data_IF_877553235645
#
_entry.id   IF_877553235645
#
_cell.length_a   1.000
_cell.length_b   1.000
_cell.length_c   1.000
_cell.angle_alpha   90.00
_cell.angle_beta   90.00
_cell.angle_gamma   90.00
#
_symmetry.space_group_name_H-M   'P 1'
#
loop_
_entity.id
_entity.type
_entity.pdbx_description
1 polymer ?
#
# COMPACT_ATOMS: atom_id res chain seq x y z
N UNK A 1 -10.35 30.00 12.86
CA UNK A 1 -11.38 29.73 12.27
C UNK A 1 -10.30 29.27 10.77
N UNK A 2 -9.24 30.35 10.36
CA UNK A 2 -8.37 30.27 9.01
C UNK A 2 -7.24 29.23 9.24
N UNK A 3 -6.47 29.49 10.58
CA UNK A 3 -5.64 28.33 11.13
C UNK A 3 -5.91 26.92 10.93
N UNK A 4 -7.04 27.08 11.13
CA UNK A 4 -7.93 24.92 11.20
C UNK A 4 -7.83 24.85 9.74
N UNK A 5 -8.56 25.60 8.95
CA UNK A 5 -8.48 25.44 7.47
C UNK A 5 -6.49 24.71 6.95
N UNK A 6 -6.21 25.54 7.18
CA UNK A 6 -4.67 25.63 6.84
C UNK A 6 -3.85 24.16 7.23
N UNK A 7 -4.59 23.84 8.66
CA UNK A 7 -3.67 22.78 9.30
C UNK A 7 -4.50 21.28 8.80
N UNK A 8 -5.93 20.86 8.92
CA UNK A 8 -6.37 20.04 7.86
C UNK A 8 -6.26 20.02 6.51
N UNK A 9 -5.65 20.94 5.55
CA UNK A 9 -5.44 20.97 4.56
C UNK A 9 -4.57 20.37 4.58
N UNK A 10 -2.86 20.69 5.39
CA UNK A 10 -1.58 19.96 5.86
C UNK A 10 -1.71 18.65 6.01
N UNK A 11 -2.78 18.21 6.75
CA UNK A 11 -2.71 16.84 7.26
C UNK A 11 -3.70 16.42 6.33
N UNK A 12 -4.40 16.43 5.30
CA UNK A 12 -4.68 15.63 4.12
C UNK A 12 -3.48 15.76 3.27
N UNK A 13 -2.69 16.37 2.94
CA UNK A 13 -1.69 16.34 1.97
C UNK A 13 -0.82 15.28 2.43
N UNK A 14 -0.89 15.40 4.02
CA UNK A 14 0.42 14.53 4.49
C UNK A 14 -0.28 13.61 4.43
N UNK A 15 -1.53 12.42 4.35
CA UNK A 15 -2.01 11.72 4.44
C UNK A 15 -2.05 11.04 2.79
N UNK A 16 -2.45 11.74 2.05
CA UNK A 16 -2.27 11.59 0.55
C UNK A 16 -0.80 11.22 -0.14
N UNK A 17 0.40 11.72 0.92
CA UNK A 17 1.72 11.50 0.68
C UNK A 17 2.44 10.11 0.96
N UNK A 18 1.47 9.67 2.14
CA UNK A 18 1.90 8.13 2.97
C UNK A 18 1.07 7.58 2.77
N UNK A 19 -0.03 7.58 1.97
CA UNK A 19 -1.00 6.58 2.18
C UNK A 19 -0.37 5.06 1.27
N UNK A 20 -0.35 5.45 -0.09
CA UNK A 20 0.85 4.73 -0.89
C UNK A 20 2.23 4.30 -0.72
N UNK A 21 2.60 5.31 0.17
CA UNK A 21 3.98 4.92 0.48
C UNK A 21 5.01 3.28 -0.22
N UNK A 22 3.92 2.70 0.84
CA UNK A 22 4.25 1.48 1.19
C UNK A 22 4.44 0.52 -0.16
N UNK A 23 3.02 0.34 -0.65
CA UNK A 23 3.11 -0.55 -1.69
C UNK A 23 4.25 0.11 -3.07
N UNK A 24 4.30 1.37 -3.00
CA UNK A 24 4.71 1.99 -4.09
C UNK A 24 6.80 1.39 -3.41
N UNK A 25 7.16 1.66 -2.54
CA UNK A 25 8.66 1.32 -2.36
C UNK A 25 8.46 -0.24 -2.36
N UNK A 26 7.52 -1.04 -2.18
CA UNK A 26 7.69 -2.52 -2.11
C UNK A 26 7.27 -3.32 -3.08
N UNK A 27 6.75 -2.53 -4.04
CA UNK A 27 6.37 -2.65 -5.61
C UNK A 27 7.67 -3.39 -6.12
N UNK A 28 8.61 -2.75 -6.49
CA UNK A 28 9.81 -2.82 -7.79
C UNK A 28 10.29 -4.51 -6.90
N UNK A 29 10.69 -4.70 -5.49
CA UNK A 29 10.99 -5.61 -5.00
C UNK A 29 10.39 -7.33 -4.47
N UNK A 30 9.02 -7.12 -5.34
CA UNK A 30 8.58 -8.17 -5.31
C UNK A 30 8.85 -9.64 -6.00
N UNK A 31 9.09 -8.97 -7.52
CA UNK A 31 9.84 -10.03 -8.06
C UNK A 31 11.41 -10.26 -7.59
N UNK A 32 12.22 -9.48 -7.65
CA UNK A 32 13.40 -10.23 -6.70
C UNK A 32 13.43 -10.93 -5.84
N UNK A 33 12.26 -10.38 -4.94
CA UNK A 33 11.87 -11.48 -3.64
C UNK A 33 11.84 -12.64 -3.86
N UNK A 34 10.72 -12.95 -5.06
CA UNK A 34 10.20 -14.41 -5.41
C UNK A 34 11.52 -15.14 -6.27
N UNK A 35 12.06 -14.52 -6.96
CA UNK A 35 13.32 -15.22 -7.32
C UNK A 35 14.26 -15.88 -6.95
N UNK A 36 14.86 -15.18 -5.46
CA UNK A 36 15.55 -14.95 -4.43
C UNK A 36 14.85 -16.65 -3.44
N UNK A 37 13.63 -16.59 -3.49
CA UNK A 37 12.90 -18.16 -2.82
C UNK A 37 13.18 -19.08 -3.36
N UNK A 38 13.68 -18.99 -4.73
CA UNK A 38 13.66 -20.40 -5.86
C UNK A 38 12.68 -20.40 -6.69
N UNK A 39 11.84 -19.53 -6.75
CA UNK A 39 10.88 -19.75 -8.25
C UNK A 39 10.89 -19.31 -9.40
N UNK A 40 11.02 -20.44 -10.21
CA UNK A 40 10.86 -19.41 -11.82
C UNK A 40 9.72 -18.57 -11.89
N UNK A 41 10.48 -17.99 -13.31
CA UNK A 41 9.89 -16.68 -13.72
C UNK A 41 8.24 -17.30 -14.34
N UNK A 42 8.31 -18.55 -14.67
CA UNK A 42 7.22 -19.17 -15.34
C UNK A 42 6.03 -19.48 -13.94
N UNK A 43 6.54 -19.77 -12.66
CA UNK A 43 5.78 -19.85 -12.16
C UNK A 43 5.38 -18.61 -11.44
N UNK A 44 5.96 -17.91 -11.23
CA UNK A 44 5.58 -16.40 -10.61
C UNK A 44 4.76 -15.63 -11.54
N UNK A 45 5.05 -15.72 -13.09
CA UNK A 45 4.32 -15.49 -14.22
C UNK A 45 2.62 -15.87 -14.08
N UNK A 46 2.98 -17.40 -13.53
CA UNK A 46 1.20 -18.20 -13.94
C UNK A 46 0.70 -17.32 -12.59
N UNK A 47 1.28 -17.33 -11.40
CA UNK A 47 0.58 -16.77 -9.97
C UNK A 47 0.49 -15.32 -10.22
N UNK A 48 0.88 -14.55 -10.58
CA UNK A 48 0.96 -13.04 -10.83
C UNK A 48 -0.53 -13.09 -12.32
N UNK A 49 -0.45 -13.79 -13.23
CA UNK A 49 -1.37 -13.30 -14.20
C UNK A 49 -2.66 -14.00 -14.12
N UNK A 50 -2.66 -15.23 -12.78
CA UNK A 50 -3.89 -15.87 -12.15
C UNK A 50 -4.53 -15.43 -10.77
N UNK A 51 -3.80 -15.35 -9.82
CA UNK A 51 -3.85 -14.84 -8.79
C UNK A 51 -4.11 -13.55 -8.24
N UNK A 52 -3.14 -12.85 -8.63
CA UNK A 52 -3.25 -11.49 -8.36
C UNK A 52 -3.87 -10.37 -9.19
N UNK A 53 -4.29 -10.67 -10.68
CA UNK A 53 -5.71 -9.94 -11.13
C UNK A 53 -6.85 -10.76 -10.40
N UNK A 54 -7.13 -11.57 -9.99
CA UNK A 54 -8.37 -12.55 -9.63
C UNK A 54 -8.47 -11.59 -8.21
N UNK A 55 -7.34 -11.74 -7.48
CA UNK A 55 -7.33 -10.99 -6.22
C UNK A 55 -7.36 -9.57 -6.00
N UNK A 56 -7.10 -8.28 -6.87
CA UNK A 56 -7.47 -7.38 -7.14
C UNK A 56 -8.61 -6.98 -7.76
N UNK A 57 -9.19 -7.67 -8.66
CA UNK A 57 -10.82 -7.44 -9.28
C UNK A 57 -11.30 -7.60 -8.22
N UNK A 58 -11.72 -9.02 -7.31
CA UNK A 58 -12.56 -8.47 -5.94
C UNK A 58 -12.44 -7.59 -5.22
N UNK A 59 -10.76 -7.64 -4.55
CA UNK A 59 -10.36 -5.87 -3.87
C UNK A 59 -11.10 -4.92 -4.44
N UNK A 60 -10.98 -5.02 -5.51
CA UNK A 60 -12.08 -3.02 -6.27
C UNK A 60 -13.74 -3.46 -6.09
N UNK A 61 -13.75 -4.50 -6.84
CA UNK A 61 -15.56 -4.58 -6.13
C UNK A 61 -15.81 -4.78 -4.55
N UNK A 62 -15.21 -5.23 -3.31
CA UNK A 62 -15.19 -5.27 -2.83
C UNK A 62 -14.97 -3.70 -1.83
N UNK A 63 -13.48 -2.66 -2.19
CA UNK A 63 -13.46 -1.57 -2.18
C UNK A 63 -14.79 -0.53 -2.39
N UNK A 64 -15.97 -0.86 -3.39
CA UNK A 64 -16.26 0.03 -4.01
C UNK A 64 -17.87 -0.46 -2.91
N UNK A 65 -17.96 -1.82 -2.32
CA UNK A 65 -19.20 -1.95 -1.73
C UNK A 65 -19.06 -1.24 0.30
N UNK A 66 -17.37 -1.29 0.06
CA UNK A 66 -17.30 -0.96 1.48
C UNK A 66 -17.42 0.90 2.02
N UNK A 67 -16.93 1.42 0.54
CA UNK A 67 -17.34 2.77 0.54
C UNK A 67 -18.86 3.27 0.44
N UNK A 68 -19.80 2.79 0.69
CA UNK A 68 -21.04 2.21 0.72
C UNK A 68 -21.70 2.43 1.78
N UNK A 69 -20.99 1.63 2.78
CA UNK A 69 -21.16 0.69 4.00
C UNK A 69 -20.53 1.54 5.28
N UNK A 70 -19.50 2.27 5.14
CA UNK A 70 -18.86 2.60 6.12
C UNK A 70 -18.25 4.27 5.82
N UNK A 71 -18.13 4.94 6.29
CA UNK A 71 -17.58 6.52 6.53
C UNK A 71 -15.85 6.06 5.25
N UNK A 72 -15.38 7.31 4.50
CA UNK A 72 -14.26 6.96 3.77
C UNK A 72 -13.22 6.92 4.09
N UNK A 73 -12.97 7.36 5.79
CA UNK A 73 -11.77 7.32 6.29
C UNK A 73 -11.59 6.10 7.07
N UNK A 74 -13.01 5.45 7.24
CA UNK A 74 -13.38 4.61 7.89
C UNK A 74 -12.15 2.97 6.50
N UNK A 75 -13.26 3.46 5.73
CA UNK A 75 -12.95 2.87 4.62
C UNK A 75 -10.77 3.28 4.54
N UNK A 76 -10.70 4.01 4.39
CA UNK A 76 -9.67 4.49 4.29
C UNK A 76 -8.40 3.18 5.13
N UNK A 77 -8.81 3.47 6.43
CA UNK A 77 -8.30 2.52 7.95
C UNK A 77 -8.42 1.10 7.41
N UNK A 78 -9.54 0.64 6.81
CA UNK A 78 -9.59 -0.68 6.60
C UNK A 78 -8.36 -0.96 5.49
N UNK A 79 -8.70 -0.60 4.45
CA UNK A 79 -7.79 -0.76 3.60
C UNK A 79 -6.13 -0.59 3.81
N UNK A 80 -5.45 0.48 4.86
CA UNK A 80 -4.27 0.31 5.07
C UNK A 80 -3.46 -0.36 5.93
N UNK A 81 -4.85 -0.73 6.67
CA UNK A 81 -4.38 -2.07 7.49
C UNK A 81 -4.43 -3.19 6.96
N UNK A 82 -5.34 -3.50 6.00
CA UNK A 82 -5.23 -4.57 5.14
C UNK A 82 -3.76 -4.59 4.60
N UNK A 83 -2.96 -3.34 4.14
CA UNK A 83 -1.96 -3.28 3.49
C UNK A 83 -0.71 -3.81 4.18
N UNK A 84 -0.83 -3.25 5.64
CA UNK A 84 -0.29 -3.67 6.49
C UNK A 84 -0.43 -5.21 6.87
N UNK A 85 -1.19 -5.65 7.21
CA UNK A 85 -0.99 -6.98 7.39
C UNK A 85 -0.58 -7.93 6.33
N UNK A 86 -0.92 -7.93 4.97
CA UNK A 86 -0.57 -8.48 3.76
C UNK A 86 1.70 -8.11 3.70
N UNK A 87 2.35 -6.76 4.10
CA UNK A 87 3.12 -6.93 4.24
C UNK A 87 4.25 -7.85 5.47
N UNK A 88 3.38 -7.82 6.18
CA UNK A 88 3.62 -8.89 7.68
C UNK A 88 3.75 -10.40 6.69
N UNK A 89 2.41 -10.68 5.90
CA UNK A 89 2.46 -12.15 5.86
C UNK A 89 3.87 -12.65 4.80
N UNK A 90 4.10 -11.41 3.91
CA UNK A 90 5.51 -11.31 3.21
C UNK A 90 6.56 -11.52 4.06
N UNK A 91 6.65 -10.72 5.32
CA UNK A 91 7.88 -11.15 6.25
C UNK A 91 7.62 -12.15 6.76
N UNK A 92 6.72 -13.09 6.55
CA UNK A 92 6.40 -14.15 7.08
C UNK A 92 6.90 -15.73 5.96
N UNK A 93 6.40 -15.22 4.82
CA UNK A 93 6.92 -15.62 3.66
C UNK A 93 8.46 -15.93 3.50
N UNK A 94 9.10 -14.86 3.49
CA UNK A 94 10.52 -14.85 4.00
C UNK A 94 11.39 -15.40 5.26
N UNK A 95 10.82 -15.78 5.95
CA UNK A 95 11.27 -16.58 7.01
C UNK A 95 10.71 -18.30 7.31
N UNK A 96 10.10 -18.60 5.91
CA UNK A 96 9.59 -19.57 6.18
C UNK A 96 9.99 -20.67 4.79
N UNK A 97 9.70 -21.82 4.72
CA UNK A 97 10.44 -23.21 3.87
C UNK A 97 9.30 -22.05 2.27
N UNK A 98 10.16 -22.18 1.45
CA UNK A 98 9.82 -21.98 -0.34
C UNK A 98 8.57 -23.29 -0.32
N UNK A 99 7.32 -22.27 -0.44
CA UNK A 99 5.95 -22.86 -0.88
C UNK A 99 5.15 -22.51 -1.87
N UNK A 100 5.05 -22.50 -2.87
CA UNK A 100 3.99 -22.44 -3.80
C UNK A 100 3.07 -21.67 -3.50
N UNK A 101 2.20 -22.57 -3.07
CA UNK A 101 0.82 -22.53 -2.21
C UNK A 101 0.44 -21.26 -1.14
N UNK A 102 2.06 -21.76 -0.36
CA UNK A 102 1.60 -20.02 0.50
C UNK A 102 2.20 -19.18 -0.37
N UNK A 103 2.91 -18.84 -1.21
CA UNK A 103 3.26 -17.73 -1.74
C UNK A 103 1.96 -17.27 -2.49
N UNK A 104 1.25 -18.15 -3.12
CA UNK A 104 0.27 -17.78 -3.90
C UNK A 104 -1.23 -17.35 -3.47
N UNK A 105 -1.39 -17.75 -1.66
CA UNK A 105 -2.48 -17.31 -1.14
C UNK A 105 -1.65 -15.74 -0.57
N UNK A 106 -0.45 -15.37 -0.36
CA UNK A 106 -0.39 -14.41 0.43
C UNK A 106 -0.38 -13.51 -0.87
N UNK A 107 -0.24 -13.65 -2.06
CA UNK A 107 0.05 -12.98 -3.32
C UNK A 107 -1.39 -12.35 -3.69
N UNK A 108 -2.38 -13.73 -3.44
CA UNK A 108 -4.13 -13.12 -3.68
C UNK A 108 -4.54 -12.26 -3.10
N UNK A 109 -3.92 -12.06 -1.19
CA UNK A 109 -4.68 -11.52 -0.19
C UNK A 109 -3.85 -10.04 -0.73
N UNK A 110 -2.89 -9.69 -0.58
CA UNK A 110 -1.79 -8.82 -0.87
C UNK A 110 -2.54 -8.15 -2.54
N UNK A 111 -2.93 -8.54 -3.58
CA UNK A 111 -3.75 -8.13 -4.37
C UNK A 111 -5.05 -7.64 -4.39
N UNK A 112 -6.02 -8.59 -3.51
CA UNK A 112 -7.27 -7.89 -2.89
C UNK A 112 -6.82 -6.47 -1.94
N UNK A 113 -5.91 -6.59 -0.96
CA UNK A 113 -6.01 -5.26 -0.41
C UNK A 113 -5.53 -4.29 -1.17
N UNK A 114 -4.41 -4.19 -2.35
CA UNK A 114 -4.44 -3.27 -3.27
C UNK A 114 -5.91 -2.96 -4.36
N UNK A 115 -6.22 -3.95 -4.30
CA UNK A 115 -7.44 -3.63 -5.20
C UNK A 115 -8.94 -3.07 -4.73
N UNK A 116 -8.82 -3.38 -3.02
CA UNK A 116 -9.44 -2.24 -1.84
C UNK A 116 -8.66 -1.01 -1.27
N UNK A 117 -7.54 -0.68 -1.60
CA UNK A 117 -6.99 0.40 -1.40
C UNK A 117 -7.27 1.44 -2.48
N UNK A 118 -6.94 0.80 -3.72
CA UNK A 118 -7.15 1.61 -5.21
C UNK A 118 -8.79 2.16 -5.30
N UNK A 119 -9.56 1.31 -4.70
CA UNK A 119 -10.66 2.07 -5.11
C UNK A 119 -11.30 2.76 -3.72
N UNK A 120 -10.41 2.39 -2.88
CA UNK A 120 -10.94 3.88 -1.85
C UNK A 120 -10.08 5.14 -1.99
N UNK A 121 -8.88 4.65 -2.36
CA UNK A 121 -7.96 5.83 -2.73
C UNK A 121 -8.58 6.72 -3.49
N UNK A 122 -9.06 6.03 -4.84
CA UNK A 122 -9.59 6.75 -6.23
C UNK A 122 -10.90 7.68 -5.41
N UNK A 123 -12.04 7.32 -4.52
CA UNK A 123 -12.62 7.75 -4.19
C UNK A 123 -12.18 9.15 -2.85
N UNK A 124 -11.25 8.89 -2.38
CA UNK A 124 -10.89 9.86 -1.51
C UNK A 124 -10.28 10.94 -2.52
N UNK A 125 -9.65 10.79 -3.25
CA UNK A 125 -8.79 11.59 -4.18
C UNK A 125 -9.77 12.45 -4.89
N UNK A 126 -10.80 12.01 -5.06
CA UNK A 126 -12.28 12.69 -5.89
C UNK A 126 -13.18 13.11 -4.78
N UNK A 127 -12.89 13.28 -3.82
CA UNK A 127 -13.85 14.05 -2.53
C UNK A 127 -13.32 15.39 -1.99
N UNK A 128 -12.11 15.29 -2.89
CA UNK A 128 -10.94 16.73 -2.51
C UNK A 128 -10.92 17.28 -3.94
N UNK A 129 -11.81 16.85 -5.05
CA UNK A 129 -11.47 18.13 -5.78
C UNK A 129 -12.76 18.71 -6.36
N UNK A 130 -13.00 19.64 -6.67
CA UNK A 130 -13.77 20.74 -7.29
C UNK A 130 -14.30 20.30 -8.68
N UNK A 131 -15.60 20.42 -8.71
CA UNK A 131 -16.12 19.66 -10.13
C UNK A 131 -16.00 20.63 -11.17
N UNK A 132 -15.65 22.10 -11.00
CA UNK A 132 -14.92 22.83 -12.15
C UNK A 132 -13.62 22.55 -12.14
N UNK A 133 -12.56 22.13 -11.55
CA UNK A 133 -11.22 21.78 -11.72
C UNK A 133 -11.01 20.45 -11.77
N UNK A 134 -12.01 19.44 -11.79
CA UNK A 134 -11.55 18.16 -11.47
C UNK A 134 -10.35 17.66 -12.06
N UNK A 135 -9.97 17.71 -13.20
CA UNK A 135 -9.25 16.92 -14.20
C UNK A 135 -7.77 17.01 -13.66
N UNK A 136 -7.57 18.65 -13.46
CA UNK A 136 -5.80 19.69 -13.16
C UNK A 136 -6.33 18.59 -11.46
N UNK A 137 -7.57 19.33 -10.76
CA UNK A 137 -6.89 18.64 -9.30
C UNK A 137 -6.38 17.65 -8.71
N UNK A 138 -7.06 16.52 -9.59
CA UNK A 138 -7.06 15.06 -9.49
C UNK A 138 -5.44 14.83 -10.23
N UNK A 139 -5.34 15.33 -11.29
CA UNK A 139 -4.13 14.82 -11.44
C UNK A 139 -2.89 15.06 -10.29
N UNK A 140 -3.14 17.06 -10.13
CA UNK A 140 -1.93 16.91 -8.86
C UNK A 140 -2.11 16.64 -7.57
N UNK A 141 -2.91 16.21 -7.61
CA UNK A 141 -3.24 15.29 -6.27
C UNK A 141 -2.38 13.67 -6.09
N UNK A 142 -2.82 13.08 -7.59
CA UNK A 142 -2.24 11.97 -7.55
C UNK A 142 -0.62 11.78 -7.83
N UNK A 143 -0.30 12.92 -9.14
CA UNK A 143 0.78 13.26 -9.10
C UNK A 143 1.70 13.82 -7.51
N UNK A 144 1.20 14.33 -6.69
CA UNK A 144 1.84 14.16 -5.14
C UNK A 144 1.78 12.90 -4.52
N UNK A 145 0.91 12.66 -4.67
CA UNK A 145 0.89 11.22 -4.09
C UNK A 145 1.80 10.24 -4.11
N UNK A 146 2.17 10.01 -5.36
CA UNK A 146 3.04 9.70 -6.31
C UNK A 146 4.90 9.41 -5.95
N UNK A 147 5.19 10.99 -5.79
CA UNK A 147 6.24 11.53 -5.12
C UNK A 147 6.90 10.62 -4.64
N UNK A 148 6.48 11.02 -3.17
CA UNK A 148 7.28 10.65 -2.10
C UNK A 148 7.89 8.86 -2.05
N UNK A 149 6.99 8.14 -2.35
CA UNK A 149 6.90 6.50 -3.20
C UNK A 149 8.11 6.42 -3.82
N UNK A 150 7.80 6.93 -5.22
CA UNK A 150 8.44 6.83 -6.00
C UNK A 150 10.16 7.03 -5.51
N UNK A 151 10.57 8.18 -4.43
CA UNK A 151 11.16 8.87 -4.16
C UNK A 151 12.01 7.39 -3.72
N UNK A 152 11.46 7.26 -2.38
CA UNK A 152 11.73 6.27 -1.54
C UNK A 152 12.21 4.82 -2.81
N UNK A 153 11.37 4.33 -3.42
CA UNK A 153 11.17 2.90 -4.42
C UNK A 153 12.82 3.52 -4.98
N UNK A 154 13.24 4.18 -5.19
CA UNK A 154 14.55 4.38 -5.84
C UNK A 154 15.44 3.99 -4.74
N UNK A 155 15.25 3.32 -3.84
CA UNK A 155 16.40 2.96 -2.71
C UNK A 155 15.94 1.92 -1.81
N UNK A 156 15.04 1.17 -2.87
CA UNK A 156 14.34 0.07 -1.84
C UNK A 156 15.23 -1.04 -2.56
N UNK A 157 15.40 -1.54 -3.54
CA UNK A 157 16.77 -2.43 -3.75
C UNK A 157 18.24 -1.82 -2.92
N UNK A 158 18.86 -0.74 -2.75
CA UNK A 158 19.81 -0.75 -1.95
C UNK A 158 19.63 -1.23 -0.22
N UNK A 159 18.04 -0.85 0.29
CA UNK A 159 17.67 -1.61 1.16
C UNK A 159 17.34 -2.90 1.45
N UNK A 160 17.28 -3.92 0.78
CA UNK A 160 17.31 -5.16 0.81
C UNK A 160 18.84 -5.34 0.57
N UNK A 161 19.73 -5.17 0.00
CA UNK A 161 20.87 -5.34 -0.44
C UNK A 161 21.70 -5.31 1.31
N UNK A 162 21.30 -4.04 1.77
CA UNK A 162 22.02 -3.68 2.77
C UNK A 162 21.74 -4.69 3.67
N UNK A 163 20.31 -5.27 4.51
CA UNK A 163 19.70 -5.80 5.36
C UNK A 163 20.57 -7.38 5.06
N UNK A 164 20.37 -8.09 3.49
CA UNK A 164 21.12 -9.50 3.50
C UNK A 164 22.67 -9.62 3.40
N UNK A 165 23.10 -8.14 3.57
CA UNK A 165 24.26 -8.43 3.56
C UNK A 165 24.93 -8.28 5.19
N UNK A 166 23.98 -7.92 5.78
CA UNK A 166 24.46 -7.97 7.74
C UNK A 166 24.02 -9.22 7.73
N UNK A 167 23.18 -9.89 7.30
CA UNK A 167 22.15 -11.05 7.95
C UNK A 167 22.30 -12.30 7.04
N UNK A 168 21.24 -12.59 6.61
CA UNK A 168 21.05 -13.58 5.44
C UNK A 168 19.70 -13.43 4.26
N UNK A 169 20.05 -14.13 3.37
CA UNK A 169 18.65 -14.04 2.22
C UNK A 169 17.70 -13.73 2.96
N UNK A 170 17.37 -15.08 3.46
CA UNK A 170 15.56 -14.96 4.67
C UNK A 170 15.21 -14.09 5.57
N UNK A 171 16.42 -13.56 6.25
CA UNK A 171 16.32 -12.73 7.29
C UNK A 171 15.96 -11.00 6.78
N UNK A 172 17.18 -11.43 5.70
CA UNK A 172 17.25 -9.85 5.17
C UNK A 172 16.08 -9.52 4.50
N UNK A 173 15.39 -10.33 3.66
CA UNK A 173 14.07 -9.97 3.30
C UNK A 173 12.99 -9.78 4.31
N UNK A 174 12.85 -10.75 5.26
CA UNK A 174 12.09 -10.64 6.54
C UNK A 174 12.31 -8.88 6.80
N UNK A 175 13.58 -8.51 7.14
CA UNK A 175 13.60 -6.95 7.53
C UNK A 175 13.28 -6.12 6.90
N UNK A 176 13.42 -6.40 5.53
CA UNK A 176 13.05 -5.09 4.48
C UNK A 176 11.27 -5.26 4.84
N UNK A 177 10.63 -6.50 4.51
CA UNK A 177 9.14 -6.29 4.85
C UNK A 177 8.95 -5.46 6.10
N UNK A 178 9.57 -5.69 7.36
CA UNK A 178 9.00 -5.09 8.20
C UNK A 178 9.53 -3.62 8.32
N UNK A 179 10.31 -3.11 7.44
CA UNK A 179 10.59 -1.80 7.66
C UNK A 179 9.63 -1.13 6.14
N UNK A 180 9.28 -1.55 5.46
CA UNK A 180 7.81 -0.89 4.16
C UNK A 180 6.56 -1.47 5.46
N UNK A 181 6.65 -2.32 6.39
CA UNK A 181 5.23 -2.36 7.34
C UNK A 181 5.34 -1.17 8.14
N UNK A 182 6.73 -0.66 8.68
CA UNK A 182 7.04 0.70 9.34
C UNK A 182 6.48 1.73 8.31
N UNK A 183 6.93 1.29 7.42
CA UNK A 183 6.36 2.79 6.40
C UNK A 183 4.56 3.13 6.39
N UNK A 184 4.34 2.02 6.72
CA UNK A 184 2.43 2.28 6.59
C UNK A 184 2.21 2.84 7.88
N UNK A 185 2.31 3.12 9.14
CA UNK A 185 1.91 3.66 9.86
C UNK A 185 1.67 5.30 10.44
N UNK A 186 2.59 5.82 10.08
CA UNK A 186 2.12 6.98 9.44
C UNK A 186 0.87 7.51 8.72
N UNK A 187 0.71 6.75 7.77
CA UNK A 187 -0.69 7.06 7.31
C UNK A 187 -1.45 6.68 8.50
N UNK A 188 -1.75 5.75 8.88
CA UNK A 188 -2.84 5.29 9.56
C UNK A 188 -2.83 5.94 10.55
N UNK A 189 -1.76 6.43 11.22
CA UNK A 189 -2.13 7.67 12.63
C UNK A 189 -2.64 8.66 12.13
N UNK A 190 -2.10 9.17 11.18
CA UNK A 190 -2.34 10.38 10.13
C UNK A 190 -4.03 10.52 10.00
N UNK A 191 -4.26 8.90 9.40
CA UNK A 191 -6.26 9.57 9.53
C UNK A 191 -7.00 9.33 10.61
N UNK A 192 -6.50 8.56 11.66
CA UNK A 192 -7.13 8.38 13.00
C UNK A 192 -7.58 10.21 13.30
N UNK A 193 -5.93 10.41 12.85
CA UNK A 193 -5.46 11.96 13.63
C UNK A 193 -6.66 12.76 13.31
N UNK A 194 -6.72 12.83 11.87
CA UNK A 194 -7.86 13.84 11.29
C UNK A 194 -8.84 13.23 11.02
N UNK A 195 -9.52 11.95 11.12
CA UNK A 195 -10.89 11.55 11.55
C UNK A 195 -11.28 12.42 12.93
N UNK A 196 -10.15 12.00 13.97
CA UNK A 196 -10.77 12.44 15.27
C UNK A 196 -10.98 14.04 15.66
N UNK A 197 -10.25 14.78 14.37
CA UNK A 197 -10.15 16.48 14.99
C UNK A 197 -10.89 16.94 14.02
N UNK A 198 -11.43 16.56 12.66
CA UNK A 198 -12.19 16.84 11.36
C UNK A 198 -13.22 16.16 11.26
N UNK A 199 -13.08 15.53 11.28
CA UNK A 199 -14.27 14.56 10.52
C UNK A 199 -15.21 14.13 11.52
N UNK A 200 -15.17 14.42 12.78
CA UNK A 200 -16.36 13.27 13.72
C UNK A 200 -16.61 15.04 14.50
N UNK A 201 -16.13 15.91 13.60
CA UNK A 201 -17.67 17.35 13.97
C UNK A 201 -18.73 17.49 13.19
#
# INVERSE_FOLDING_TARGET
AASDVYKSQALLLLIISTYRLTDIVMGPMAMPFYLDLGFSKTEIGALVKTIALLGSIVGFFIGGLLIKKISLFNALLVGGISVLITNLFFAFVASSDSNLSLLSIIVGLDSFAAGLVGTVNIAFLTSLVSKKYTAVQYALLTSFMMLPGKFFSGFSGVLADYYISLTSLQTGWTYFFYSTTAMSIPALILIILYKKTYADR
#
